data_IF_225223168123
#
_entry.id   IF_225223168123
#
_cell.length_a   1.000
_cell.length_b   1.000
_cell.length_c   1.000
_cell.angle_alpha   90.00
_cell.angle_beta   90.00
_cell.angle_gamma   90.00
#
_symmetry.space_group_name_H-M   'P 1'
#
loop_
_entity.id
_entity.type
_entity.pdbx_description
1 polymer ?
#
# COMPACT_ATOMS: atom_id res chain seq x y z
N UNK A 1 -13.87 -12.29 2.20
CA UNK A 1 -13.91 -12.28 1.01
C UNK A 1 -12.56 -11.70 0.30
N UNK A 2 -12.41 -12.85 -0.83
CA UNK A 2 -10.88 -11.98 -1.21
C UNK A 2 -10.91 -11.15 -2.43
N UNK A 3 -10.17 -10.63 -2.99
CA UNK A 3 -9.93 -9.29 -3.20
C UNK A 3 -9.96 -10.05 -4.94
N UNK A 4 -10.45 -9.64 -6.31
CA UNK A 4 -10.58 -9.78 -7.30
C UNK A 4 -8.49 -9.35 -7.90
N UNK A 5 -7.70 -10.36 -8.45
CA UNK A 5 -6.83 -9.92 -9.30
C UNK A 5 -6.71 -8.62 -10.13
N UNK A 6 -7.65 -8.73 -10.66
CA UNK A 6 -7.92 -7.49 -11.69
C UNK A 6 -7.77 -6.08 -10.72
N UNK A 7 -8.35 -6.41 -9.66
CA UNK A 7 -8.35 -4.78 -9.03
C UNK A 7 -7.16 -4.73 -8.69
N UNK A 8 -6.16 -5.64 -8.06
CA UNK A 8 -4.74 -5.44 -7.32
C UNK A 8 -3.81 -4.77 -8.48
N UNK A 9 -4.34 -5.89 -9.93
CA UNK A 9 -3.12 -5.34 -11.35
C UNK A 9 -3.38 -4.23 -11.45
N UNK A 10 -4.58 -3.71 -11.36
CA UNK A 10 -5.06 -1.92 -11.36
C UNK A 10 -4.14 -1.35 -11.12
N UNK A 11 -4.00 -1.48 -10.20
CA UNK A 11 -3.78 -0.35 -8.52
C UNK A 11 -1.94 -0.94 -8.86
N UNK A 12 -1.46 -2.04 -9.08
CA UNK A 12 -0.12 -1.86 -9.83
C UNK A 12 0.24 -1.26 -10.81
N UNK A 13 -0.43 -1.32 -11.85
CA UNK A 13 -0.31 -0.27 -12.87
C UNK A 13 -0.17 1.15 -12.94
N UNK A 14 -1.35 1.27 -11.67
CA UNK A 14 -1.43 3.10 -11.76
C UNK A 14 -0.17 3.98 -10.65
N UNK A 15 0.38 2.84 -10.14
CA UNK A 15 1.71 3.15 -9.18
C UNK A 15 3.12 2.39 -9.65
N UNK A 16 3.62 1.78 -10.74
CA UNK A 16 4.44 0.95 -11.26
C UNK A 16 5.63 1.81 -11.69
N UNK A 17 5.43 3.38 -12.02
CA UNK A 17 6.29 4.35 -12.25
C UNK A 17 6.66 4.98 -10.66
N UNK A 18 6.40 4.77 -9.68
CA UNK A 18 7.04 4.92 -8.23
C UNK A 18 8.39 4.49 -7.93
N UNK A 19 8.52 2.76 -9.00
CA UNK A 19 9.63 1.75 -8.20
C UNK A 19 8.95 0.17 -8.80
N UNK A 20 9.94 -0.75 -8.43
CA UNK A 20 10.00 -1.53 -8.60
C UNK A 20 8.32 -2.31 -7.93
N UNK A 21 7.20 -2.41 -8.60
CA UNK A 21 6.69 -2.49 -7.72
C UNK A 21 5.79 -4.26 -7.79
N UNK A 22 5.69 -5.06 -6.96
CA UNK A 22 5.40 -6.15 -6.71
C UNK A 22 3.82 -6.65 -6.18
N UNK A 23 3.30 -7.87 -5.49
CA UNK A 23 2.77 -8.19 -4.96
C UNK A 23 2.36 -9.39 -4.85
N UNK A 24 1.90 -9.90 -3.27
CA UNK A 24 2.07 -10.98 -3.06
C UNK A 24 0.56 -11.57 -2.45
N UNK A 25 -0.22 -12.48 -2.40
CA UNK A 25 -1.49 -12.92 -2.30
C UNK A 25 -1.24 -13.93 -0.92
N UNK A 26 -1.91 -12.85 0.30
CA UNK A 26 -2.07 -13.85 1.55
C UNK A 26 -3.07 -13.70 2.04
N UNK A 27 -3.80 -15.25 1.98
CA UNK A 27 -5.14 -15.34 2.91
C UNK A 27 -6.38 -14.97 2.21
N UNK A 28 -6.19 -14.77 0.26
CA UNK A 28 -6.89 -14.33 -0.31
C UNK A 28 -6.94 -13.05 -0.44
N UNK A 29 -5.93 -12.38 0.36
CA UNK A 29 -6.11 -10.64 -0.05
C UNK A 29 -4.46 -10.70 -0.32
N UNK A 30 -4.46 -9.17 -0.42
CA UNK A 30 -3.02 -8.82 -1.70
C UNK A 30 -2.48 -7.86 -0.75
N UNK A 31 -0.86 -8.07 -0.21
CA UNK A 31 0.26 -6.96 0.20
C UNK A 31 1.08 -6.77 -1.23
N UNK A 32 1.22 -4.64 -1.38
CA UNK A 32 1.82 -4.24 -2.15
C UNK A 32 3.17 -3.99 -1.61
N UNK A 33 3.96 -4.00 -2.27
CA UNK A 33 5.77 -4.13 -2.45
C UNK A 33 5.88 -2.94 -3.36
N UNK A 34 7.08 -1.97 -2.61
CA UNK A 34 7.69 -0.71 -3.40
C UNK A 34 9.32 -1.05 -2.81
N UNK A 35 9.84 -2.04 -4.22
CA UNK A 35 11.45 -1.96 -4.16
C UNK A 35 11.34 -2.95 -2.56
N UNK A 36 10.84 -3.68 -2.58
CA UNK A 36 10.50 -4.47 -1.24
C UNK A 36 9.85 -4.22 -0.02
N UNK A 37 9.41 -2.86 -0.04
CA UNK A 37 8.75 -2.65 1.60
C UNK A 37 7.25 -2.71 1.00
N UNK A 38 7.01 -2.77 2.22
CA UNK A 38 5.26 -3.05 1.97
C UNK A 38 4.59 -1.71 2.44
N UNK A 39 3.71 -1.20 1.42
CA UNK A 39 3.43 0.15 1.52
C UNK A 39 2.02 0.16 1.17
N UNK A 40 1.16 -0.86 0.97
CA UNK A 40 -0.47 -1.13 0.84
C UNK A 40 -0.41 -2.89 0.89
N UNK A 41 -2.13 -2.08 1.41
CA UNK A 41 -2.82 -3.99 1.21
C UNK A 41 -4.14 -3.80 0.86
N UNK A 42 -4.46 -4.75 -0.06
CA UNK A 42 -5.75 -4.78 -0.79
C UNK A 42 -6.64 -5.73 -0.42
N UNK A 43 -7.41 -5.66 0.39
CA UNK A 43 -8.77 -6.58 1.39
C UNK A 43 -10.10 -5.61 0.64
N UNK A 44 -10.85 -7.27 0.62
CA UNK A 44 -12.24 -7.21 0.15
C UNK A 44 -12.30 -5.59 -1.21
N UNK A 45 -11.26 -6.01 -1.98
CA UNK A 45 -11.40 -5.23 -2.76
C UNK A 45 -11.33 -3.80 -2.92
N UNK A 46 -10.75 -3.29 -1.59
CA UNK A 46 -10.29 -2.12 -1.28
C UNK A 46 -8.63 -1.89 -0.60
N UNK A 47 -8.37 -0.58 -1.37
CA UNK A 47 -7.03 -0.13 -0.78
C UNK A 47 -7.00 0.38 0.30
N UNK A 48 -5.65 -0.34 1.37
CA UNK A 48 -5.82 0.18 2.15
C UNK A 48 -3.98 0.94 1.91
N UNK A 49 -3.46 2.05 2.55
CA UNK A 49 -2.20 2.80 2.28
C UNK A 49 -1.88 2.57 3.58
N UNK A 50 -0.68 1.87 3.81
CA UNK A 50 0.43 1.70 5.23
C UNK A 50 -0.04 3.21 5.77
N UNK A 51 0.00 3.43 6.91
CA UNK A 51 0.00 5.08 7.38
C UNK A 51 1.61 5.75 7.83
N UNK A 52 1.44 6.73 7.28
CA UNK A 52 2.48 8.09 7.53
C UNK A 52 1.97 9.44 7.43
N UNK A 53 3.08 10.04 8.50
CA UNK A 53 2.80 11.50 8.74
C UNK A 53 2.33 12.34 7.55
N UNK A 54 3.71 12.35 6.51
CA UNK A 54 3.35 12.61 5.34
C UNK A 54 2.28 12.63 4.18
N UNK A 55 1.89 10.89 4.40
CA UNK A 55 0.80 10.42 3.58
C UNK A 55 -0.46 10.78 4.29
N UNK A 56 -0.35 11.32 5.28
CA UNK A 56 -2.10 11.80 6.18
C UNK A 56 -1.77 13.56 5.44
N UNK A 57 -1.05 13.78 5.84
CA UNK A 57 -0.46 15.66 5.20
C UNK A 57 -0.88 15.56 3.61
N UNK A 58 -0.59 14.67 2.94
CA UNK A 58 -1.21 14.75 1.28
C UNK A 58 -2.54 14.73 1.44
N UNK A 59 -2.99 13.65 2.03
CA UNK A 59 -4.12 13.04 1.70
C UNK A 59 -4.91 14.13 2.32
N UNK A 60 -4.95 14.52 3.30
CA UNK A 60 -5.81 15.73 4.21
C UNK A 60 -6.95 15.19 5.18
N UNK A 61 -7.60 14.76 4.72
CA UNK A 61 -9.18 14.17 4.63
C UNK A 61 -8.96 12.26 4.73
N UNK A 62 -8.40 12.21 6.00
CA UNK A 62 -7.97 10.87 5.75
C UNK A 62 -9.25 9.63 6.00
N UNK A 63 -9.39 8.42 5.62
CA UNK A 63 -10.70 7.96 6.06
C UNK A 63 -9.72 6.59 6.65
N UNK A 64 -9.36 6.23 8.09
CA UNK A 64 -8.42 5.18 8.91
C UNK A 64 -9.64 3.98 9.04
N UNK A 65 -9.28 2.56 8.25
CA UNK A 65 -10.36 1.71 8.84
C UNK A 65 -9.33 0.53 8.92
N UNK A 66 -9.20 -0.32 9.16
CA UNK A 66 -8.32 -1.86 9.86
C UNK A 66 -9.00 -2.34 8.17
N UNK A 67 -7.63 -2.81 7.87
CA UNK A 67 -7.61 -3.73 6.35
C UNK A 67 -8.29 -5.32 6.56
N UNK A 68 -8.25 -5.43 8.23
CA UNK A 68 -8.82 -6.84 8.25
C UNK A 68 -9.16 -6.82 9.28
N UNK A 69 -9.87 -8.08 10.53
CA UNK A 69 -10.05 -7.93 11.63
C UNK A 69 -8.83 -7.95 12.46
N UNK A 70 -8.92 -6.63 13.41
CA UNK A 70 -7.36 -7.10 13.99
C UNK A 70 -6.37 -6.52 13.82
N UNK A 71 -6.34 -5.64 12.12
CA UNK A 71 -5.47 -5.19 12.06
C UNK A 71 -5.08 -3.55 12.67
N UNK A 72 -4.33 -3.26 12.54
CA UNK A 72 -4.25 -1.88 13.16
C UNK A 72 -4.79 -0.83 11.85
N UNK A 73 -5.29 0.62 12.24
CA UNK A 73 -5.67 1.34 10.78
C UNK A 73 -5.03 1.68 10.12
N UNK A 74 -5.14 1.36 8.64
CA UNK A 74 -4.54 2.29 7.37
C UNK A 74 -5.36 3.09 6.51
N UNK A 75 -5.01 3.99 6.00
CA UNK A 75 -5.63 4.85 5.46
C UNK A 75 -6.61 4.44 4.04
N UNK A 76 -7.74 4.18 4.38
CA UNK A 76 -8.73 3.56 2.91
C UNK A 76 -8.64 4.71 1.67
N UNK A 77 -8.25 4.38 0.99
CA UNK A 77 -8.16 4.75 -0.83
C UNK A 77 -9.30 4.62 -1.18
N UNK A 78 -10.30 5.48 -2.02
CA UNK A 78 -11.71 4.90 -2.86
C UNK A 78 -11.39 5.69 -3.82
N UNK A 79 -11.87 6.74 -4.19
CA UNK A 79 -12.36 7.20 -5.84
C UNK A 79 -11.29 7.56 -6.04
N UNK A 80 -9.82 8.04 -5.42
CA UNK A 80 -8.55 8.53 -5.73
C UNK A 80 -7.48 7.19 -6.58
N UNK A 81 -8.32 6.15 -6.41
CA UNK A 81 -7.54 5.14 -6.91
C UNK A 81 -7.34 4.95 -8.20
N UNK A 82 -8.24 5.71 -8.89
CA UNK A 82 -8.82 6.02 -10.54
C UNK A 82 -7.41 7.38 -11.20
N UNK A 83 -7.45 8.04 -10.35
CA UNK A 83 -5.89 8.93 -10.33
C UNK A 83 -4.96 9.04 -10.20
N UNK A 84 -3.86 8.40 -11.56
CA UNK A 84 -2.57 7.36 -11.38
C UNK A 84 -1.81 8.37 -10.40
N UNK A 85 -1.78 10.06 -10.69
CA UNK A 85 -0.97 10.85 -10.54
C UNK A 85 -0.95 10.81 -9.29
N UNK A 86 -2.04 11.36 -8.20
CA UNK A 86 -2.38 11.13 -7.13
C UNK A 86 -1.91 9.57 -6.66
N UNK A 87 -2.20 8.84 -6.85
CA UNK A 87 -2.12 7.76 -6.17
C UNK A 87 -0.73 7.16 -5.82
N UNK A 88 0.23 7.57 -6.99
CA UNK A 88 1.69 7.90 -7.23
C UNK A 88 2.25 8.30 -6.83
N UNK A 89 2.05 9.79 -6.25
CA UNK A 89 2.43 10.57 -5.43
C UNK A 89 2.30 9.91 -3.87
N UNK A 90 1.25 9.62 -3.68
CA UNK A 90 0.69 8.88 -2.24
C UNK A 90 2.07 7.61 -1.58
N UNK A 91 1.87 6.63 -3.00
CA UNK A 91 2.67 5.61 -2.90
C UNK A 91 3.97 6.01 -2.77
N UNK A 92 4.63 6.81 -3.41
CA UNK A 92 6.11 7.55 -2.89
C UNK A 92 6.40 8.02 -2.21
N UNK A 93 4.87 9.15 -1.24
CA UNK A 93 5.69 9.73 -0.11
C UNK A 93 5.88 8.10 0.89
N UNK A 94 4.73 7.34 1.20
CA UNK A 94 5.05 6.28 1.78
C UNK A 94 6.16 5.45 1.86
N UNK A 95 6.67 5.06 0.50
CA UNK A 95 7.33 4.35 0.44
C UNK A 95 8.86 5.09 1.20
N UNK A 96 8.99 6.35 0.93
CA UNK A 96 9.39 7.14 1.57
C UNK A 96 9.68 7.54 3.20
N UNK A 97 8.82 6.85 3.75
CA UNK A 97 8.55 7.44 5.30
C UNK A 97 8.57 6.71 6.06
N UNK A 98 8.32 4.79 5.18
CA UNK A 98 8.50 3.87 6.08
C UNK A 98 9.68 3.41 6.48
N UNK A 99 9.53 2.84 7.49
CA UNK A 99 11.27 2.51 7.70
C UNK A 99 11.41 1.28 6.85
N UNK A 100 12.71 1.00 6.59
CA UNK A 100 13.21 -0.21 5.70
C UNK A 100 12.97 -1.62 6.48
N UNK A 101 12.84 -2.64 5.74
CA UNK A 101 12.54 -3.59 6.64
C UNK A 101 13.73 -4.39 5.93
N UNK A 102 14.72 -4.32 6.83
CA UNK A 102 15.83 -5.54 7.06
C UNK A 102 15.85 -6.63 7.84
N UNK A 103 16.14 -7.41 6.40
CA UNK A 103 16.72 -8.73 7.07
C UNK A 103 17.31 -8.67 8.29
N UNK A 104 17.01 -9.38 9.58
CA UNK A 104 17.79 -9.13 10.60
C UNK A 104 19.11 -9.80 10.46
N UNK A 105 19.48 -10.19 9.53
CA UNK A 105 20.37 -10.51 9.68
C UNK A 105 21.14 -10.21 9.49
N UNK A 106 21.11 -9.75 8.45
CA UNK A 106 22.05 -9.95 8.18
C UNK A 106 23.08 -9.56 8.71
N UNK A 107 22.94 -9.16 9.34
CA UNK A 107 23.35 -9.13 9.37
C UNK A 107 24.78 -9.08 9.78
N UNK A 108 24.83 -9.68 9.36
CA UNK A 108 25.38 -9.57 9.70
C UNK A 108 26.14 -10.06 10.13
N UNK A 109 26.34 -9.72 10.23
CA UNK A 109 26.96 -10.63 10.32
C UNK A 109 27.35 -10.54 10.51
#
# INVERSE_FOLDING_TARGET
MASDQSFVEFIVDQIENVGQITYKKMFGEYALYCEGKVVALVCDNRLFIKPTEGGRAFIGDVVEAPAYTGAKPSFLIDDKVEDREWISNLIRITYEELPEQKPKKKKKR
#
